data_IF_616929998134
#
_entry.id   IF_616929998134
#
_cell.length_a   1.000
_cell.length_b   1.000
_cell.length_c   1.000
_cell.angle_alpha   90.00
_cell.angle_beta   90.00
_cell.angle_gamma   90.00
#
_symmetry.space_group_name_H-M   'P 1'
#
loop_
_entity.id
_entity.type
_entity.pdbx_description
1 polymer ?
#
# COMPACT_ATOMS: atom_id res chain seq x y z
N UNK A 1 -31.29 -6.45 -54.79
CA UNK A 1 -30.30 -5.16 -55.41
C UNK A 1 -28.90 -5.78 -54.68
N UNK A 2 -28.00 -6.02 -55.46
CA UNK A 2 -26.58 -7.09 -55.26
C UNK A 2 -25.28 -5.81 -55.78
N UNK A 3 -24.65 -5.65 -54.54
CA UNK A 3 -23.45 -5.24 -55.13
C UNK A 3 -22.62 -5.91 -53.79
N UNK A 4 -21.33 -6.47 -53.83
CA UNK A 4 -20.10 -6.46 -54.80
C UNK A 4 -19.42 -5.99 -53.86
N UNK A 5 -17.90 -6.66 -53.20
CA UNK A 5 -16.64 -6.75 -52.73
C UNK A 5 -15.84 -5.13 -53.31
N UNK A 6 -15.20 -4.86 -52.56
CA UNK A 6 -13.48 -4.82 -52.29
C UNK A 6 -12.67 -4.51 -51.32
N UNK A 7 -11.67 -5.38 -51.00
CA UNK A 7 -10.28 -4.96 -50.11
C UNK A 7 -9.75 -3.81 -50.89
N UNK A 8 -9.02 -2.81 -49.80
CA UNK A 8 -7.22 -3.13 -49.52
C UNK A 8 -6.73 -1.71 -48.72
N UNK A 9 -5.42 -2.61 -48.45
CA UNK A 9 -4.60 -1.82 -47.34
C UNK A 9 -4.01 -0.31 -47.78
N UNK A 10 -3.51 0.22 -46.74
CA UNK A 10 -1.91 0.73 -46.87
C UNK A 10 -1.86 1.66 -45.89
N UNK A 11 -0.67 1.06 -45.34
CA UNK A 11 -0.15 1.88 -44.45
C UNK A 11 0.26 2.94 -43.31
N UNK A 12 0.73 2.57 -42.38
CA UNK A 12 1.31 3.63 -40.94
C UNK A 12 2.54 4.51 -41.52
N UNK A 13 2.70 5.48 -41.23
CA UNK A 13 4.22 6.44 -40.85
C UNK A 13 4.55 6.02 -39.46
N UNK A 14 5.29 5.27 -39.64
CA UNK A 14 6.71 5.14 -38.47
C UNK A 14 7.27 6.06 -38.22
N UNK A 15 7.33 6.33 -37.30
CA UNK A 15 8.11 7.54 -35.57
C UNK A 15 8.64 7.09 -34.86
N UNK A 16 9.83 6.21 -35.41
CA UNK A 16 10.96 5.84 -34.25
C UNK A 16 11.45 7.05 -33.24
N UNK A 17 10.83 7.53 -32.80
CA UNK A 17 11.58 7.98 -31.53
C UNK A 17 12.03 7.17 -30.38
N UNK A 18 13.22 6.41 -29.97
CA UNK A 18 14.14 5.21 -29.95
C UNK A 18 14.45 5.91 -28.22
N UNK A 19 13.41 6.16 -27.32
CA UNK A 19 13.30 6.97 -25.81
C UNK A 19 14.26 5.60 -25.08
N UNK A 20 15.63 6.04 -25.16
CA UNK A 20 16.56 5.22 -24.20
C UNK A 20 16.31 5.55 -22.64
N UNK A 21 15.21 4.44 -22.37
CA UNK A 21 14.55 4.33 -21.05
C UNK A 21 15.25 3.80 -20.04
N UNK A 22 16.39 3.85 -19.52
CA UNK A 22 17.03 3.22 -18.52
C UNK A 22 16.34 2.10 -17.59
N UNK A 23 16.56 0.94 -18.14
CA UNK A 23 15.42 -0.24 -17.18
C UNK A 23 15.80 0.47 -15.44
N UNK A 24 14.48 0.16 -15.09
CA UNK A 24 14.65 0.85 -13.41
C UNK A 24 15.46 0.02 -12.76
N UNK A 25 16.23 0.43 -11.95
CA UNK A 25 17.39 -0.46 -11.14
C UNK A 25 16.48 -1.50 -10.26
N UNK A 26 16.62 -2.67 -10.82
CA UNK A 26 16.03 -3.61 -10.50
C UNK A 26 16.93 -4.12 -9.01
N UNK A 27 16.60 -3.26 -8.07
CA UNK A 27 17.12 -3.41 -6.83
C UNK A 27 16.55 -4.78 -6.25
N UNK A 28 17.54 -5.88 -6.78
CA UNK A 28 17.29 -7.59 -5.63
C UNK A 28 17.71 -7.51 -4.55
N UNK A 29 16.90 -7.00 -3.50
CA UNK A 29 16.98 -6.93 -2.09
C UNK A 29 16.90 -8.41 -1.99
N UNK A 30 17.80 -8.64 -1.58
CA UNK A 30 18.02 -10.42 -1.20
C UNK A 30 18.21 -10.55 0.12
N UNK A 31 16.87 -10.83 0.79
CA UNK A 31 16.70 -11.15 2.16
C UNK A 31 18.13 -11.58 2.73
N UNK A 32 18.40 -10.86 3.79
CA UNK A 32 19.83 -11.35 4.89
C UNK A 32 19.30 -12.68 5.61
N UNK A 33 18.10 -12.75 5.49
CA UNK A 33 17.89 -14.15 6.24
C UNK A 33 17.37 -15.40 5.57
N UNK A 34 17.57 -16.31 5.48
CA UNK A 34 17.49 -17.46 5.15
C UNK A 34 16.17 -18.21 5.89
N UNK A 35 15.23 -18.62 4.72
CA UNK A 35 13.44 -19.19 5.04
C UNK A 35 13.52 -19.39 6.49
N UNK A 36 14.82 -20.41 6.59
CA UNK A 36 14.28 -21.04 7.79
C UNK A 36 14.71 -19.83 9.41
N UNK A 37 15.78 -19.27 9.23
CA UNK A 37 16.02 -18.50 10.09
C UNK A 37 14.49 -17.48 10.63
N UNK A 38 13.75 -17.01 9.36
CA UNK A 38 11.96 -16.38 9.33
C UNK A 38 11.43 -17.09 9.75
N UNK A 39 10.91 -18.48 9.55
CA UNK A 39 10.34 -19.58 10.36
C UNK A 39 10.90 -19.89 11.59
N UNK A 40 12.12 -19.78 12.06
CA UNK A 40 11.92 -19.68 13.59
C UNK A 40 11.73 -18.64 14.23
N UNK A 41 12.40 -17.24 13.56
CA UNK A 41 11.95 -16.08 14.38
C UNK A 41 10.53 -16.07 14.55
N UNK A 42 9.75 -16.21 13.54
CA UNK A 42 8.07 -16.45 13.88
C UNK A 42 7.84 -17.30 14.84
N UNK A 43 8.35 -18.83 14.54
CA UNK A 43 7.73 -19.96 15.88
C UNK A 43 8.14 -19.24 16.89
N UNK A 44 9.54 -18.33 17.16
CA UNK A 44 10.04 -17.48 18.62
C UNK A 44 8.64 -16.53 19.35
N UNK A 45 8.22 -15.99 17.96
CA UNK A 45 7.16 -14.81 18.56
C UNK A 45 5.74 -14.74 19.43
N UNK A 46 5.83 -14.32 20.02
CA UNK A 46 4.84 -14.79 21.55
C UNK A 46 3.31 -14.41 20.70
N UNK A 47 3.35 -13.41 19.29
CA UNK A 47 2.50 -13.86 18.96
C UNK A 47 1.77 -14.71 17.66
N UNK A 48 2.65 -15.97 17.67
CA UNK A 48 2.41 -16.76 16.77
C UNK A 48 1.81 -17.59 17.30
N UNK A 49 1.57 -17.83 18.64
CA UNK A 49 1.00 -18.84 19.08
C UNK A 49 -0.86 -18.47 19.44
N UNK A 50 -0.89 -16.87 19.21
CA UNK A 50 -2.43 -16.36 19.54
C UNK A 50 -3.31 -16.38 18.35
N UNK A 51 -4.14 -16.91 18.81
CA UNK A 51 -5.57 -16.71 17.35
C UNK A 51 -5.73 -15.55 16.90
N UNK A 52 -6.43 -15.52 15.65
CA UNK A 52 -6.55 -14.15 15.08
C UNK A 52 -7.72 -13.34 15.69
N UNK A 53 -8.59 -14.29 16.23
CA UNK A 53 -9.64 -13.42 16.81
C UNK A 53 -9.56 -12.33 18.09
N UNK A 54 -7.97 -13.15 18.95
CA UNK A 54 -7.64 -12.25 20.17
C UNK A 54 -7.01 -11.17 19.50
N UNK A 55 -5.74 -11.39 17.59
CA UNK A 55 -5.70 -10.16 17.68
C UNK A 55 -6.31 -9.24 17.29
N UNK A 56 -7.54 -9.62 16.33
CA UNK A 56 -8.75 -8.52 15.97
C UNK A 56 -9.04 -7.89 17.45
N UNK A 57 -9.46 -9.06 18.71
CA UNK A 57 -10.15 -7.95 19.82
C UNK A 57 -8.80 -6.97 20.60
N UNK A 58 -7.96 -7.12 19.98
CA UNK A 58 -6.25 -6.44 20.51
C UNK A 58 -6.37 -5.39 19.29
N UNK A 59 -6.82 -5.45 18.11
CA UNK A 59 -6.31 -4.00 17.47
C UNK A 59 -7.53 -3.19 17.17
N UNK A 60 -8.65 -3.80 17.44
CA UNK A 60 -9.57 -2.88 17.63
C UNK A 60 -9.76 -1.78 18.59
N UNK A 61 -8.69 -1.86 19.62
CA UNK A 61 -8.28 -1.34 20.46
C UNK A 61 -7.73 -0.02 20.18
N UNK A 62 -6.86 -0.57 19.52
CA UNK A 62 -5.83 0.66 18.71
C UNK A 62 -6.10 2.03 18.02
N UNK A 63 -5.85 2.95 18.00
CA UNK A 63 -5.49 4.32 17.02
C UNK A 63 -5.62 3.43 15.48
N UNK A 64 -6.16 4.58 14.64
CA UNK A 64 -5.98 4.00 12.63
C UNK A 64 -4.74 4.48 12.72
N UNK A 65 -3.38 5.25 13.28
CA UNK A 65 -2.44 5.61 13.03
C UNK A 65 -1.60 3.82 13.91
N UNK A 66 -1.82 3.54 14.43
CA UNK A 66 -1.34 2.38 15.21
C UNK A 66 -1.22 1.16 14.93
N UNK A 67 -2.61 0.81 13.67
CA UNK A 67 -3.16 0.03 12.58
C UNK A 67 -2.14 0.24 11.43
N UNK A 68 -1.85 0.93 11.17
CA UNK A 68 -0.81 1.39 9.61
C UNK A 68 0.46 1.10 10.40
N UNK A 69 1.20 0.98 11.55
CA UNK A 69 2.19 0.59 12.11
C UNK A 69 2.15 -1.01 12.07
N UNK A 70 1.19 -1.32 12.62
CA UNK A 70 0.89 -2.93 13.27
C UNK A 70 1.00 -3.62 11.62
N UNK A 71 0.63 -3.03 10.91
CA UNK A 71 0.26 -3.83 9.09
C UNK A 71 1.88 -4.13 8.60
N UNK A 72 2.73 -3.07 9.42
CA UNK A 72 3.87 -3.18 8.97
C UNK A 72 4.93 -4.21 9.36
N UNK A 73 4.45 -4.74 10.89
CA UNK A 73 5.59 -5.93 11.86
C UNK A 73 5.45 -7.05 10.56
N UNK A 74 4.41 -7.57 10.19
CA UNK A 74 4.56 -8.45 9.49
C UNK A 74 3.42 -9.23 8.92
N UNK A 75 3.76 -10.16 7.53
CA UNK A 75 2.49 -9.98 7.07
C UNK A 75 0.94 -10.90 7.73
N UNK A 76 1.44 -11.73 9.27
CA UNK A 76 0.03 -11.81 9.78
C UNK A 76 -0.65 -11.23 10.47
N UNK A 77 -0.14 -10.04 10.58
CA UNK A 77 -0.47 -8.73 11.26
C UNK A 77 -1.07 -8.12 10.10
N UNK A 78 -0.62 -7.79 8.83
CA UNK A 78 -1.33 -7.13 7.96
C UNK A 78 -2.63 -7.84 7.23
N UNK A 79 -2.42 -9.41 7.39
CA UNK A 79 -3.64 -10.04 7.11
C UNK A 79 -4.87 -9.91 8.47
N UNK A 80 -4.64 -9.96 9.63
CA UNK A 80 -5.36 -9.02 10.56
C UNK A 80 -5.94 -7.88 10.53
N UNK A 81 -5.05 -6.99 10.65
CA UNK A 81 -5.59 -5.56 9.92
C UNK A 81 -6.65 -5.44 9.02
N UNK A 82 -6.53 -5.83 7.98
CA UNK A 82 -7.30 -6.29 6.99
C UNK A 82 -8.59 -6.95 6.99
N UNK A 83 -8.93 -7.29 8.24
CA UNK A 83 -10.38 -7.50 8.79
C UNK A 83 -11.32 -6.83 9.16
N UNK A 84 -12.13 -6.44 8.14
CA UNK A 84 -13.76 -5.11 8.29
C UNK A 84 -13.70 -4.87 9.43
N UNK A 85 -14.06 -6.24 10.77
CA UNK A 85 -14.36 -5.82 11.73
C UNK A 85 -13.75 -5.00 12.30
N UNK A 86 -12.34 -4.73 12.58
CA UNK A 86 -11.88 -3.85 12.99
C UNK A 86 -12.55 -2.49 12.65
N UNK A 87 -12.44 -2.18 11.30
CA UNK A 87 -12.60 -1.23 10.56
C UNK A 87 -14.33 -0.65 10.93
N UNK A 88 -15.08 -1.80 10.77
CA UNK A 88 -16.40 -1.57 11.17
C UNK A 88 -16.80 -0.32 12.68
N UNK A 89 -15.62 -1.38 13.56
CA UNK A 89 -15.71 -1.05 15.24
C UNK A 89 -15.16 0.80 15.18
N UNK A 90 -14.39 1.22 13.97
CA UNK A 90 -13.92 2.26 13.93
C UNK A 90 -14.69 3.35 13.61
N UNK A 91 -15.99 3.01 12.36
CA UNK A 91 -16.67 3.85 11.46
C UNK A 91 -17.50 4.06 12.47
N UNK A 92 -17.82 2.77 13.13
CA UNK A 92 -19.65 2.71 13.65
C UNK A 92 -19.37 3.80 14.97
N UNK A 93 -17.86 3.82 15.57
CA UNK A 93 -17.14 4.30 16.50
C UNK A 93 -17.40 6.08 16.21
N UNK A 94 -17.45 6.30 15.20
CA UNK A 94 -17.18 7.23 14.15
C UNK A 94 -18.07 8.25 13.44
N UNK A 95 -19.52 7.18 13.95
CA UNK A 95 -20.78 7.84 13.16
C UNK A 95 -21.02 9.39 13.37
N UNK A 96 -20.36 10.42 14.02
CA UNK A 96 -20.43 11.84 13.66
C UNK A 96 -19.39 12.21 12.75
N UNK A 97 -18.69 11.25 12.11
CA UNK A 97 -17.23 11.99 11.10
C UNK A 97 -16.88 11.63 9.65
N UNK A 98 -17.31 10.11 9.14
CA UNK A 98 -16.69 10.00 8.10
C UNK A 98 -18.32 9.09 7.35
N UNK A 99 -18.44 9.63 6.32
CA UNK A 99 -19.03 9.53 4.99
C UNK A 99 -18.40 9.03 3.78
N UNK A 100 -17.17 9.38 3.96
CA UNK A 100 -15.94 8.46 3.21
C UNK A 100 -15.25 7.05 3.19
N UNK A 101 -15.54 6.65 2.07
CA UNK A 101 -14.58 4.75 2.32
C UNK A 101 -13.32 5.42 2.85
N UNK A 102 -12.98 3.67 3.45
CA UNK A 102 -11.36 3.48 4.21
C UNK A 102 -10.59 4.27 2.52
N UNK A 103 -11.10 3.69 1.41
CA UNK A 103 -9.66 3.88 0.56
C UNK A 103 -9.92 5.38 0.65
N UNK A 104 -10.50 6.45 0.27
CA UNK A 104 -10.75 7.41 0.44
C UNK A 104 -9.57 8.02 2.18
N UNK A 105 -10.29 7.45 2.90
CA UNK A 105 -9.79 7.78 4.51
C UNK A 105 -8.44 7.61 3.92
N UNK A 106 -7.67 5.99 3.36
CA UNK A 106 -6.24 5.91 3.81
C UNK A 106 -5.80 6.97 2.57
N UNK A 107 -6.05 6.99 1.51
CA UNK A 107 -5.33 8.22 0.50
C UNK A 107 -5.79 9.29 1.26
N UNK A 108 -6.13 9.82 1.71
CA UNK A 108 -6.25 11.43 1.93
C UNK A 108 -5.17 11.45 3.15
N UNK A 109 -4.80 9.79 4.36
CA UNK A 109 -3.51 10.56 5.04
C UNK A 109 -2.23 10.39 4.40
N UNK A 110 -2.35 9.44 3.50
CA UNK A 110 -1.23 9.36 2.38
C UNK A 110 -0.65 10.75 1.75
N UNK A 111 -1.77 11.32 1.64
CA UNK A 111 -1.57 12.58 0.59
C UNK A 111 -1.62 13.79 1.65
N UNK A 112 -1.59 13.93 3.24
CA UNK A 112 -1.38 14.57 3.74
C UNK A 112 -0.08 14.88 4.55
N UNK A 113 0.62 13.47 4.17
CA UNK A 113 2.29 13.14 4.72
C UNK A 113 2.84 13.48 3.92
N UNK A 114 2.48 13.06 2.82
CA UNK A 114 3.33 13.90 1.54
C UNK A 114 3.35 15.18 1.07
N UNK A 115 2.34 16.01 1.21
CA UNK A 115 2.26 17.20 1.58
C UNK A 115 3.44 18.01 2.69
N UNK A 116 3.07 16.88 4.01
CA UNK A 116 3.75 17.69 5.09
C UNK A 116 5.64 17.56 4.66
N UNK A 117 5.66 16.37 3.87
CA UNK A 117 7.14 15.58 4.01
C UNK A 117 7.81 16.78 2.88
N UNK A 118 6.94 17.38 1.14
CA UNK A 118 7.38 18.55 0.53
C UNK A 118 7.65 19.66 1.67
N UNK A 119 6.85 20.10 2.44
CA UNK A 119 6.92 21.24 2.91
C UNK A 119 8.25 21.15 4.04
N UNK A 120 8.86 20.50 4.64
CA UNK A 120 9.93 20.34 5.41
C UNK A 120 11.08 20.30 4.26
N UNK A 121 10.99 20.05 3.44
CA UNK A 121 12.31 19.80 2.36
C UNK A 121 12.19 21.19 1.65
N UNK A 122 11.01 22.15 1.98
CA UNK A 122 11.17 23.30 1.43
C UNK A 122 11.67 24.71 2.42
N UNK A 123 11.41 24.03 3.65
CA UNK A 123 12.09 24.77 4.71
C UNK A 123 13.32 24.18 5.64
N UNK A 124 14.13 22.81 4.76
CA UNK A 124 15.37 22.87 4.82
C UNK A 124 16.12 23.79 3.64
N UNK A 125 15.82 23.53 2.76
CA UNK A 125 16.05 24.46 1.29
C UNK A 125 16.29 25.58 1.68
N UNK A 126 15.19 26.47 2.11
CA UNK A 126 15.12 27.46 2.21
C UNK A 126 16.03 28.02 3.84
N UNK A 127 16.67 27.31 4.88
CA UNK A 127 18.04 27.75 5.91
C UNK A 127 19.31 27.21 5.37
N UNK A 128 19.17 26.83 4.13
CA UNK A 128 20.98 26.55 3.71
C UNK A 128 21.37 27.76 2.68
N UNK A 129 21.07 28.91 2.95
CA UNK A 129 21.38 30.13 2.36
C UNK A 129 22.14 31.57 4.05
#
# INVERSE_FOLDING_TARGET
MTTVVDSSDEEEPKSDKEKKTCPPPTVTVKPSWSVQQIQDALSESPFASIPTEILIRIFRLLSVSDLGNVALVCRSFKLTVDHDEIWQSKCNTSHRLYSKSFKEIYMDWIYEKYLHNQELKKTENARGL
#
